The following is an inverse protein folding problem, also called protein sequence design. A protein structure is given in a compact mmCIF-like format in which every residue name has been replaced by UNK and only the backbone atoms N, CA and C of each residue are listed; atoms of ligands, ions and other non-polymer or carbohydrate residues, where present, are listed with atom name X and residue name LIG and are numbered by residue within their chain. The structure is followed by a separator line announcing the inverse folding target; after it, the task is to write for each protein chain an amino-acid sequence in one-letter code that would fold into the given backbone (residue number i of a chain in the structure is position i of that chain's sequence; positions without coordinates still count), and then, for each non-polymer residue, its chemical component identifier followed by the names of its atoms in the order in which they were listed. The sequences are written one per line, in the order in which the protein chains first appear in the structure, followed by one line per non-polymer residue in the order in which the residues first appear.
data_IF_643429789893
#
_entry.id   IF_643429789893
#
_cell.length_a   1.000
_cell.length_b   1.000
_cell.length_c   1.000
_cell.angle_alpha   90.00
_cell.angle_beta   90.00
_cell.angle_gamma   90.00
#
_symmetry.space_group_name_H-M   'P 1'
#
loop_
_entity.id
_entity.type
_entity.pdbx_description
1 polymer ?
#
# COMPACT_ATOMS: atom_id res chain seq x y z
N UNK A 1 -15.30 23.33 -9.11
CA UNK A 1 -14.48 24.09 -8.02
C UNK A 1 -13.24 23.47 -7.11
N UNK A 2 -11.91 23.30 -6.77
CA UNK A 2 -11.37 23.28 -6.72
C UNK A 2 -11.33 23.31 -5.15
N UNK A 3 -10.95 22.25 -4.30
CA UNK A 3 -10.62 22.07 -2.81
C UNK A 3 -9.84 22.98 -2.47
N UNK A 4 -9.54 24.30 -1.38
CA UNK A 4 -8.17 24.64 -0.72
C UNK A 4 -7.90 24.39 0.30
N UNK A 5 -6.54 24.01 0.86
CA UNK A 5 -5.78 23.70 2.07
C UNK A 5 -4.98 24.68 2.64
N UNK A 6 -5.46 25.24 3.83
CA UNK A 6 -4.21 25.67 5.01
C UNK A 6 -3.04 24.64 5.02
N UNK A 7 -2.59 25.80 5.70
CA UNK A 7 -1.08 24.92 6.24
C UNK A 7 -1.40 24.62 7.25
N UNK A 8 -0.85 22.96 7.54
CA UNK A 8 -1.07 22.09 8.53
C UNK A 8 -2.13 21.22 8.25
N UNK A 9 -3.32 21.61 7.23
CA UNK A 9 -4.37 20.84 6.84
C UNK A 9 -3.94 19.31 6.24
N UNK A 10 -4.33 18.25 6.88
CA UNK A 10 -4.05 17.10 6.26
C UNK A 10 -5.59 16.40 5.32
N UNK A 11 -5.34 15.61 4.65
CA UNK A 11 -6.67 15.32 3.80
C UNK A 11 -6.38 13.95 2.69
N UNK A 12 -7.63 13.24 2.50
CA UNK A 12 -7.34 11.89 2.12
C UNK A 12 -7.94 11.95 0.64
N UNK A 13 -6.93 11.56 -0.22
CA UNK A 13 -7.43 12.21 -2.14
C UNK A 13 -8.40 10.67 -2.67
N UNK A 14 -8.85 11.16 -3.29
CA UNK A 14 -9.60 9.36 -4.13
C UNK A 14 -8.57 8.22 -4.20
N UNK A 15 -7.84 8.63 -4.65
CA UNK A 15 -6.53 7.65 -4.98
C UNK A 15 -5.87 7.15 -4.08
N UNK A 16 -6.29 7.52 -2.59
CA UNK A 16 -5.68 7.04 -1.47
C UNK A 16 -4.25 7.40 -0.99
N UNK A 17 -4.14 8.54 -1.53
CA UNK A 17 -3.08 9.20 -0.73
C UNK A 17 -3.08 10.45 0.59
N UNK A 18 -2.73 9.98 1.40
CA UNK A 18 -2.95 11.25 2.82
C UNK A 18 -1.91 12.51 2.59
N UNK A 19 -2.71 13.36 2.70
CA UNK A 19 -1.56 14.58 1.89
C UNK A 19 -1.85 15.11 3.58
N UNK A 20 -0.45 17.00 3.46
CA UNK A 20 -0.55 17.40 4.24
C UNK A 20 -0.31 18.86 3.33
N UNK A 21 -0.24 19.87 4.05
CA UNK A 21 0.11 21.30 2.87
C UNK A 21 1.07 21.07 4.56
N UNK A 22 2.32 21.77 3.97
CA UNK A 22 3.28 22.21 5.15
C UNK A 22 3.94 23.54 4.40
N UNK A 23 4.40 24.44 5.42
CA UNK A 23 5.66 25.17 5.66
C UNK A 23 6.62 25.35 5.43
N UNK A 24 7.92 25.81 4.85
CA UNK A 24 7.62 26.04 3.88
C UNK A 24 8.10 25.19 2.30
N UNK A 25 7.68 23.69 2.71
CA UNK A 25 7.81 23.01 2.00
C UNK A 25 6.83 22.34 0.97
N UNK A 26 5.40 23.00 1.04
CA UNK A 26 4.28 22.78 -0.16
C UNK A 26 3.76 21.30 0.33
N UNK A 27 3.31 20.83 -0.57
CA UNK A 27 2.19 19.65 -0.29
C UNK A 27 2.98 18.25 -0.33
N UNK A 28 2.93 17.80 0.36
CA UNK A 28 3.73 16.02 0.63
C UNK A 28 2.44 15.20 0.74
N UNK A 29 2.46 14.41 -0.12
CA UNK A 29 1.59 12.92 -0.03
C UNK A 29 2.20 11.38 0.26
N UNK A 30 1.66 11.02 1.30
CA UNK A 30 1.82 9.34 1.07
C UNK A 30 0.60 8.59 0.53
N UNK A 31 1.12 7.25 0.02
CA UNK A 31 0.30 6.20 0.21
C UNK A 31 -0.45 5.75 1.64
N UNK A 32 -1.41 5.95 1.58
CA UNK A 32 -2.30 5.42 3.07
C UNK A 32 -2.49 3.78 2.96
N UNK A 33 -2.46 2.93 1.84
CA UNK A 33 -2.41 2.04 1.59
C UNK A 33 -1.48 1.25 1.78
N UNK A 34 -2.00 0.34 3.05
CA UNK A 34 -0.93 -0.95 3.40
C UNK A 34 -1.27 -1.99 2.05
N UNK A 35 0.66 -2.04 1.36
CA UNK A 35 0.47 -3.06 0.26
C UNK A 35 1.01 -4.16 0.88
N UNK A 36 0.62 -5.49 -0.13
CA UNK A 36 1.74 -6.35 0.67
C UNK A 36 2.74 -6.43 -0.31
N UNK A 37 3.70 -6.66 0.34
CA UNK A 37 5.37 -6.82 -0.70
C UNK A 37 5.67 -8.49 -0.51
N UNK A 38 6.31 -8.20 -1.33
CA UNK A 38 6.68 -10.19 -1.78
C UNK A 38 5.90 -10.93 -1.96
N UNK A 39 4.50 -10.66 -2.51
CA UNK A 39 4.01 -11.55 -3.65
C UNK A 39 4.26 -12.69 -4.64
N UNK A 40 4.01 -13.81 -4.67
CA UNK A 40 4.42 -14.12 -6.50
C UNK A 40 4.14 -13.69 -7.24
N UNK A 41 4.62 -14.23 -8.52
CA UNK A 41 3.86 -13.47 -9.71
C UNK A 41 2.88 -13.83 -10.64
N UNK A 42 2.53 -14.91 -9.75
CA UNK A 42 0.79 -15.50 -10.18
C UNK A 42 -0.19 -14.87 -9.19
N UNK A 43 0.42 -13.76 -8.62
CA UNK A 43 -0.39 -12.98 -7.56
C UNK A 43 -1.01 -11.39 -8.32
N UNK A 44 -1.29 -10.86 -8.20
CA UNK A 44 -1.67 -9.44 -8.28
C UNK A 44 -2.33 -8.38 -7.36
N UNK A 45 -2.39 -7.49 -6.80
CA UNK A 45 -2.70 -6.29 -6.20
C UNK A 45 -3.96 -5.86 -6.42
N UNK A 46 -5.15 -5.98 -6.09
CA UNK A 46 -6.49 -5.28 -6.30
C UNK A 46 -6.88 -4.59 -5.12
N UNK A 47 -7.24 -2.93 -4.89
CA UNK A 47 -8.16 -2.23 -4.09
C UNK A 47 -9.13 -2.52 -3.91
N UNK A 48 -9.37 -3.17 -2.84
CA UNK A 48 -10.44 -2.88 -1.96
C UNK A 48 -11.57 -1.81 -2.68
N UNK A 49 -13.01 -1.80 -3.33
CA UNK A 49 -13.76 -1.04 -3.42
C UNK A 49 -14.22 0.04 -2.24
N UNK A 50 -14.14 1.17 -2.06
CA UNK A 50 -14.64 2.04 -0.71
C UNK A 50 -13.27 1.71 0.65
N UNK A 51 -12.12 1.37 0.27
CA UNK A 51 -11.29 1.20 1.18
C UNK A 51 -10.26 1.35 0.60
N UNK A 52 -8.90 2.27 1.31
CA UNK A 52 -7.41 2.09 0.66
C UNK A 52 -6.89 1.28 1.17
N UNK A 53 -7.24 -0.22 1.11
CA UNK A 53 -6.63 -1.23 1.34
C UNK A 53 -6.49 -2.00 -0.10
N UNK A 54 -5.10 -2.55 -0.37
CA UNK A 54 -4.90 -2.91 -1.03
C UNK A 54 -4.87 -4.57 -0.90
N UNK A 55 -5.32 -5.94 -1.23
CA UNK A 55 -5.07 -7.26 -1.06
C UNK A 55 -4.39 -8.07 -2.27
N UNK A 56 -3.66 -9.05 -2.32
CA UNK A 56 -3.35 -9.96 -3.38
C UNK A 56 -4.06 -11.02 -3.29
N UNK A 57 -4.22 -11.36 -4.66
CA UNK A 57 -5.12 -12.00 -5.24
C UNK A 57 -4.58 -12.94 -6.21
N UNK A 58 -5.12 -14.22 -6.39
CA UNK A 58 -5.07 -14.91 -7.72
C UNK A 58 -4.81 -15.10 -9.21
N UNK A 59 -4.09 -14.42 -9.93
CA UNK A 59 -4.68 -14.09 -11.32
C UNK A 59 -5.50 -14.44 -11.93
N UNK A 60 -5.55 -16.14 -11.88
CA UNK A 60 -6.61 -16.94 -12.63
C UNK A 60 -7.74 -16.49 -11.90
N UNK A 61 -7.77 -16.10 -10.32
CA UNK A 61 -9.15 -16.37 -9.88
C UNK A 61 -9.41 -14.48 -9.04
N UNK A 62 -9.62 -13.60 -9.25
CA UNK A 62 -9.46 -12.87 -8.71
C UNK A 62 -10.44 -12.86 -7.44
N UNK A 63 -11.33 -14.14 -7.40
CA UNK A 63 -12.17 -14.23 -5.55
C UNK A 63 -11.39 -14.75 -4.65
N UNK A 64 -10.42 -15.28 -5.04
CA UNK A 64 -9.50 -16.25 -3.99
C UNK A 64 -8.56 -15.09 -3.43
N UNK A 65 -8.35 -15.06 -2.32
CA UNK A 65 -7.24 -14.03 -1.70
C UNK A 65 -5.66 -14.94 -2.26
N UNK A 66 -4.62 -14.39 -2.34
CA UNK A 66 -3.39 -14.77 -2.20
C UNK A 66 -2.89 -15.28 -0.76
N UNK A 67 -2.81 -16.52 -1.16
CA UNK A 67 -2.63 -17.58 0.45
C UNK A 67 -1.15 -17.16 0.22
N UNK A 68 -0.14 -16.30 1.04
CA UNK A 68 0.99 -16.32 0.96
C UNK A 68 1.36 -16.24 2.31
N UNK A 69 2.50 -17.22 2.69
CA UNK A 69 2.53 -16.92 4.33
C UNK A 69 1.47 -16.76 5.69
N UNK A 70 0.76 -17.09 5.31
CA UNK A 70 -0.23 -17.67 6.13
C UNK A 70 -0.66 -19.02 6.79
N UNK A 71 0.37 -19.78 7.25
CA UNK A 71 0.27 -20.47 8.43
C UNK A 71 0.54 -22.22 7.36
N UNK A 72 1.12 -22.24 6.23
CA UNK A 72 1.65 -23.93 5.99
C UNK A 72 2.77 -23.76 5.02
N UNK A 73 3.31 -24.43 5.05
CA UNK A 73 4.91 -24.22 4.27
C UNK A 73 5.95 -22.84 4.46
N UNK A 74 6.51 -23.04 5.44
CA UNK A 74 7.88 -22.16 5.15
C UNK A 74 8.86 -23.75 4.93
N UNK A 75 9.16 -23.83 4.06
CA UNK A 75 10.45 -24.41 3.59
C UNK A 75 11.52 -23.56 4.57
N UNK A 76 12.18 -24.00 5.63
CA UNK A 76 13.32 -23.04 6.27
C UNK A 76 14.49 -22.36 5.22
N UNK A 77 14.89 -20.96 5.58
CA UNK A 77 15.99 -20.63 5.51
C UNK A 77 16.30 -19.39 4.03
N UNK A 78 15.64 -18.26 3.42
CA UNK A 78 16.31 -17.40 3.22
C UNK A 78 16.39 -16.05 3.68
N UNK A 79 17.45 -16.00 4.75
CA UNK A 79 17.36 -14.74 5.50
C UNK A 79 16.92 -13.34 4.92
N UNK A 80 15.85 -12.58 4.98
CA UNK A 80 15.36 -11.46 4.08
C UNK A 80 16.44 -10.27 4.13
N UNK A 81 16.09 -9.97 3.13
CA UNK A 81 17.37 -8.52 2.54
C UNK A 81 16.82 -7.66 3.88
N UNK A 82 17.40 -7.06 4.61
CA UNK A 82 16.70 -6.37 5.49
C UNK A 82 17.37 -5.11 4.58
N UNK A 83 15.77 -4.10 4.00
CA UNK A 83 15.74 -2.92 3.89
C UNK A 83 16.15 -1.87 4.44
N UNK A 84 16.74 -1.59 4.17
CA UNK A 84 17.91 -0.48 4.66
C UNK A 84 17.07 0.93 5.00
N UNK A 85 16.43 1.20 5.45
CA UNK A 85 15.87 2.96 5.44
C UNK A 85 17.64 3.60 5.33
N UNK A 86 17.42 4.02 3.86
CA UNK A 86 18.31 5.05 3.42
C UNK A 86 18.16 6.75 3.89
N UNK A 87 18.56 7.02 5.02
CA UNK A 87 18.50 8.25 5.44
C UNK A 87 19.30 8.98 4.71
#
# INVERSE_FOLDING_TARGET
MGQVYGIGESWITSDCYQCVCMEPFGVGCCDQGAKPVDYPDWCELIRKPGSCTSVAVMRANHKLPCLWGRDSLRPAAVPAPKSTYYI
#
